data_IF_743923414022
#
_entry.id   IF_743923414022
#
_cell.length_a   1.000
_cell.length_b   1.000
_cell.length_c   1.000
_cell.angle_alpha   90.00
_cell.angle_beta   90.00
_cell.angle_gamma   90.00
#
_symmetry.space_group_name_H-M   'P 1'
#
loop_
_entity.id
_entity.type
_entity.pdbx_description
1 polymer ?
#
# COMPACT_ATOMS: atom_id res chain seq x y z
N UNK A 1 -6.68 -48.42 -8.63
CA UNK A 1 -6.60 -47.82 -9.90
C UNK A 1 -7.01 -46.14 -10.55
N UNK A 2 -7.83 -46.34 -10.43
CA UNK A 2 -8.78 -45.04 -10.78
C UNK A 2 -8.66 -43.82 -9.63
N UNK A 3 -8.64 -44.34 -8.28
CA UNK A 3 -8.09 -43.00 -7.66
C UNK A 3 -6.61 -42.48 -7.71
N UNK A 4 -5.38 -43.43 -7.96
CA UNK A 4 -4.60 -43.20 -8.68
C UNK A 4 -3.78 -42.12 -9.27
N UNK A 5 -4.69 -42.74 -10.51
CA UNK A 5 -4.48 -41.81 -11.73
C UNK A 5 -5.43 -40.44 -11.92
N UNK A 6 -6.64 -40.58 -11.22
CA UNK A 6 -7.04 -39.20 -10.56
C UNK A 6 -5.99 -38.05 -9.97
N UNK A 7 -5.57 -38.93 -8.89
CA UNK A 7 -4.57 -38.03 -8.11
C UNK A 7 -3.03 -37.57 -9.57
N UNK A 8 -2.55 -38.56 -10.22
CA UNK A 8 -1.71 -37.87 -11.20
C UNK A 8 -2.12 -36.77 -12.13
N UNK A 9 -3.33 -37.06 -12.69
CA UNK A 9 -3.80 -36.55 -13.54
C UNK A 9 -4.16 -35.01 -12.64
N UNK A 10 -4.67 -35.02 -11.79
CA UNK A 10 -4.90 -33.54 -10.49
C UNK A 10 -3.42 -33.17 -10.38
N UNK A 11 -2.65 -33.49 -10.06
CA UNK A 11 -0.86 -32.93 -9.90
C UNK A 11 -0.82 -32.64 -11.42
N UNK A 12 -0.74 -33.01 -11.89
CA UNK A 12 -0.19 -32.64 -13.40
C UNK A 12 -0.99 -31.40 -13.87
N UNK A 13 -2.13 -31.34 -13.69
CA UNK A 13 -2.82 -30.41 -14.46
C UNK A 13 -2.37 -28.83 -12.97
N UNK A 14 -2.19 -29.03 -11.61
CA UNK A 14 -1.83 -28.06 -10.51
C UNK A 14 -0.76 -27.60 -11.10
N UNK A 15 0.64 -28.66 -11.22
CA UNK A 15 1.67 -28.70 -11.78
C UNK A 15 1.63 -27.07 -12.75
N UNK A 16 1.30 -27.71 -14.21
CA UNK A 16 0.68 -27.18 -15.02
C UNK A 16 -0.08 -25.79 -15.16
N UNK A 17 -0.71 -25.62 -14.30
CA UNK A 17 -1.25 -24.07 -13.48
C UNK A 17 -0.51 -23.26 -12.76
N UNK A 18 0.06 -23.91 -11.63
CA UNK A 18 1.50 -23.60 -11.31
C UNK A 18 2.50 -22.62 -12.40
N UNK A 19 2.87 -23.25 -13.07
CA UNK A 19 3.88 -22.78 -14.34
C UNK A 19 3.12 -21.80 -15.09
N UNK A 20 2.17 -22.24 -15.43
CA UNK A 20 1.51 -20.94 -16.23
C UNK A 20 1.32 -19.66 -15.55
N UNK A 21 1.19 -19.83 -14.38
CA UNK A 21 1.12 -18.68 -13.14
C UNK A 21 2.30 -17.85 -13.30
N UNK A 22 3.54 -18.86 -13.06
CA UNK A 22 4.98 -18.20 -12.85
C UNK A 22 5.48 -17.69 -13.76
N UNK A 23 4.69 -18.37 -15.39
CA UNK A 23 5.32 -17.39 -16.80
C UNK A 23 5.04 -16.05 -16.97
N UNK A 24 3.34 -16.06 -16.43
CA UNK A 24 2.89 -14.50 -16.48
C UNK A 24 3.42 -13.19 -15.64
N UNK A 25 3.86 -14.36 -13.88
CA UNK A 25 4.41 -13.40 -13.52
C UNK A 25 5.84 -13.07 -13.88
N UNK A 26 6.35 -13.94 -14.06
CA UNK A 26 7.98 -13.67 -15.02
C UNK A 26 8.08 -12.85 -15.77
N UNK A 27 6.92 -12.81 -17.01
CA UNK A 27 6.86 -11.85 -18.42
C UNK A 27 6.62 -10.40 -17.82
N UNK A 28 5.69 -10.28 -16.74
CA UNK A 28 5.02 -8.69 -16.22
C UNK A 28 6.42 -8.31 -15.18
N UNK A 29 7.24 -9.07 -14.65
CA UNK A 29 8.09 -8.79 -13.69
C UNK A 29 9.39 -7.79 -14.75
N UNK A 30 9.77 -9.09 -15.79
CA UNK A 30 10.81 -8.56 -17.42
C UNK A 30 10.06 -6.92 -17.81
N UNK A 31 8.90 -7.17 -17.92
CA UNK A 31 8.47 -5.49 -18.64
C UNK A 31 9.17 -4.60 -17.74
N UNK A 32 8.43 -4.60 -16.13
CA UNK A 32 8.90 -3.87 -15.17
C UNK A 32 10.25 -2.88 -15.43
N UNK A 33 11.09 -4.30 -14.79
CA UNK A 33 12.42 -4.74 -15.53
C UNK A 33 13.45 -3.65 -16.52
N UNK A 34 12.32 -3.78 -17.54
CA UNK A 34 12.90 -3.44 -18.80
C UNK A 34 12.54 -1.64 -18.70
N UNK A 35 11.62 -1.44 -17.99
CA UNK A 35 11.41 0.35 -18.12
C UNK A 35 12.32 0.49 -17.16
N UNK A 36 12.73 -0.12 -16.18
CA UNK A 36 13.84 0.48 -15.45
C UNK A 36 15.05 1.18 -16.21
N UNK A 37 15.51 0.39 -17.08
CA UNK A 37 16.78 0.20 -17.70
C UNK A 37 16.42 1.48 -18.94
N UNK A 38 15.09 2.38 -19.12
CA UNK A 38 15.06 3.19 -20.58
C UNK A 38 16.20 4.31 -20.17
N UNK A 39 16.51 5.01 -20.78
CA UNK A 39 17.61 5.83 -21.43
C UNK A 39 16.89 7.26 -21.63
N UNK A 40 17.32 8.32 -21.01
CA UNK A 40 16.60 9.62 -20.85
C UNK A 40 15.76 10.14 -19.55
N UNK A 41 15.10 11.47 -20.07
CA UNK A 41 14.04 11.93 -19.06
C UNK A 41 12.90 10.56 -18.27
N UNK A 42 12.53 9.88 -19.30
CA UNK A 42 11.43 9.17 -19.43
C UNK A 42 12.54 7.80 -18.59
N UNK A 43 13.42 7.40 -18.46
CA UNK A 43 13.94 6.78 -17.60
C UNK A 43 13.90 7.19 -16.55
N UNK A 44 14.90 8.59 -16.12
CA UNK A 44 15.19 8.91 -14.84
C UNK A 44 13.59 9.10 -13.96
N UNK A 45 12.61 9.59 -14.91
CA UNK A 45 11.28 9.73 -13.84
C UNK A 45 10.81 8.15 -13.52
N UNK A 46 11.16 6.39 -14.64
CA UNK A 46 10.89 5.52 -14.06
C UNK A 46 11.81 5.26 -13.08
N UNK A 47 12.93 5.82 -12.85
CA UNK A 47 14.17 5.07 -11.96
C UNK A 47 13.79 5.72 -10.35
N UNK A 48 13.11 7.03 -10.40
CA UNK A 48 12.90 7.44 -9.22
C UNK A 48 11.65 7.25 -8.94
N UNK A 49 10.83 7.21 -9.74
CA UNK A 49 9.68 6.65 -8.87
C UNK A 49 9.77 4.76 -8.58
N UNK A 50 10.13 4.48 -9.03
CA UNK A 50 10.71 3.02 -8.68
C UNK A 50 11.69 3.31 -7.09
N UNK A 51 12.86 3.97 -7.03
CA UNK A 51 13.43 4.22 -5.71
C UNK A 51 12.12 5.37 -4.58
N UNK A 52 11.23 5.89 -5.07
CA UNK A 52 10.31 6.59 -3.87
C UNK A 52 9.45 5.00 -3.91
N UNK A 53 8.68 4.46 -4.49
CA UNK A 53 7.95 3.35 -4.10
C UNK A 53 8.56 2.05 -2.86
N UNK A 54 10.35 1.70 -3.10
CA UNK A 54 11.19 1.33 -2.27
C UNK A 54 11.08 1.58 -0.86
N UNK A 55 11.25 3.15 -1.25
CA UNK A 55 12.08 3.75 0.28
C UNK A 55 10.99 4.92 1.07
N UNK A 56 10.04 4.92 0.42
CA UNK A 56 8.49 5.91 1.05
C UNK A 56 7.21 4.80 1.39
N UNK A 57 7.72 3.44 0.95
CA UNK A 57 6.58 2.65 1.31
C UNK A 57 7.09 1.17 1.36
N UNK A 58 7.68 0.43 0.47
CA UNK A 58 8.21 -0.92 0.53
C UNK A 58 9.07 -1.34 1.91
N UNK A 59 9.68 -0.09 2.36
CA UNK A 59 10.81 -0.66 3.88
C UNK A 59 9.48 -0.42 4.66
N UNK A 60 9.29 0.77 4.88
CA UNK A 60 8.22 0.59 5.85
C UNK A 60 6.64 -0.75 5.92
N UNK A 61 6.63 -0.98 4.47
CA UNK A 61 5.62 -2.67 4.94
C UNK A 61 6.31 -3.38 5.90
N UNK A 62 7.64 -3.68 4.94
CA UNK A 62 8.50 -4.74 5.47
C UNK A 62 9.10 -4.81 6.80
N UNK A 63 9.12 -3.41 7.26
CA UNK A 63 9.39 -2.86 8.90
C UNK A 63 8.23 -3.70 9.84
N UNK A 64 6.95 -3.02 9.39
CA UNK A 64 5.58 -3.63 9.97
C UNK A 64 4.69 -4.89 9.77
N UNK A 65 5.49 -5.62 8.73
CA UNK A 65 5.70 -6.66 8.28
C UNK A 65 6.27 -7.56 9.45
N UNK A 66 7.89 -7.54 9.34
CA UNK A 66 8.60 -7.84 10.52
C UNK A 66 7.98 -7.86 12.14
N UNK A 67 7.52 -6.61 12.25
CA UNK A 67 6.66 -6.49 14.09
C UNK A 67 5.47 -7.72 13.87
N UNK A 68 4.86 -7.72 13.24
CA UNK A 68 3.44 -8.31 12.69
C UNK A 68 3.61 -9.39 12.66
N UNK A 69 4.46 -10.23 11.81
CA UNK A 69 4.63 -11.75 11.63
C UNK A 69 6.05 -12.23 12.73
N UNK A 70 6.92 -11.05 12.96
CA UNK A 70 7.74 -11.34 14.23
C UNK A 70 7.33 -11.87 15.30
N UNK A 71 5.92 -10.94 15.83
CA UNK A 71 5.02 -11.40 17.22
C UNK A 71 4.58 -12.73 17.00
N UNK A 72 3.95 -13.36 15.99
CA UNK A 72 3.84 -14.38 16.15
C UNK A 72 3.88 -15.37 15.62
N UNK A 73 5.52 -15.33 15.30
CA UNK A 73 6.21 -16.34 14.82
C UNK A 73 7.42 -16.51 16.52
N UNK A 74 7.85 -15.60 16.45
CA UNK A 74 8.75 -15.64 17.55
C UNK A 74 7.96 -15.64 19.23
N UNK A 75 6.98 -15.31 19.64
CA UNK A 75 5.92 -15.26 20.66
C UNK A 75 4.72 -16.78 20.49
N UNK A 76 4.26 -16.76 21.99
CA UNK A 76 2.92 -17.46 21.88
C UNK A 76 2.02 -16.69 21.69
N UNK A 77 2.03 -15.57 21.14
CA UNK A 77 0.96 -14.45 20.89
C UNK A 77 0.51 -14.92 19.86
N UNK A 78 -0.79 -15.82 19.27
CA UNK A 78 -1.90 -15.90 18.36
C UNK A 78 -2.41 -14.83 17.88
N UNK A 79 -2.01 -13.90 16.58
CA UNK A 79 -2.52 -13.29 16.35
C UNK A 79 -4.10 -13.50 15.70
N UNK A 80 -4.75 -14.85 15.29
CA UNK A 80 -6.18 -15.14 15.01
C UNK A 80 -6.86 -15.36 16.33
N UNK A 81 -6.30 -15.84 17.62
CA UNK A 81 -6.81 -15.67 18.76
C UNK A 81 -6.95 -14.52 19.31
N UNK A 82 -5.71 -13.58 19.28
CA UNK A 82 -6.45 -12.00 19.56
C UNK A 82 -7.03 -11.29 18.74
N UNK A 83 -7.45 -11.24 17.39
CA UNK A 83 -8.37 -10.97 16.92
C UNK A 83 -9.78 -11.50 16.74
N UNK A 84 -9.88 -12.69 16.84
CA UNK A 84 -11.28 -13.13 17.63
C UNK A 84 -11.37 -13.02 18.38
N UNK A 85 -10.96 -12.43 19.48
CA UNK A 85 -11.45 -11.83 21.07
C UNK A 85 -11.69 -10.20 21.17
N UNK A 86 -11.09 -9.68 20.10
CA UNK A 86 -11.14 -8.30 19.89
C UNK A 86 -11.59 -7.76 18.73
N UNK A 87 -12.89 -8.59 18.19
CA UNK A 87 -13.34 -8.44 17.19
C UNK A 87 -14.48 -7.02 17.13
N UNK A 88 -15.30 -6.57 18.32
CA UNK A 88 -15.49 -5.64 18.78
C UNK A 88 -14.98 -3.89 18.29
N UNK A 89 -13.49 -4.26 18.59
CA UNK A 89 -12.49 -3.34 18.34
C UNK A 89 -11.75 -2.89 16.94
N UNK A 90 -12.38 -4.22 16.04
CA UNK A 90 -11.44 -4.19 14.91
C UNK A 90 -11.56 -3.01 13.59
N UNK A 91 -12.62 -1.89 14.06
CA UNK A 91 -12.91 -1.13 13.24
C UNK A 91 -11.90 0.34 13.68
N UNK A 92 -12.03 0.33 15.36
CA UNK A 92 -11.41 1.30 15.90
C UNK A 92 -10.02 1.15 15.56
N UNK A 93 -9.34 -0.17 16.07
CA UNK A 93 -7.85 -0.59 15.64
C UNK A 93 -7.38 -0.40 14.33
N UNK A 94 -8.27 -0.54 13.26
CA UNK A 94 -8.05 -0.24 12.07
C UNK A 94 -7.75 1.38 11.61
N UNK A 95 -9.14 2.18 11.95
CA UNK A 95 -8.76 3.52 12.12
C UNK A 95 -7.62 3.97 12.91
N UNK A 96 -7.06 3.79 13.64
CA UNK A 96 -5.79 3.60 14.44
C UNK A 96 -4.91 3.60 13.61
N UNK A 97 -5.09 2.36 13.04
CA UNK A 97 -3.30 2.24 12.32
C UNK A 97 -3.57 2.73 11.19
N UNK A 98 -4.81 3.87 10.77
CA UNK A 98 -4.75 4.37 9.45
C UNK A 98 -4.18 5.37 9.48
N UNK A 99 -4.30 6.33 10.83
CA UNK A 99 -3.95 7.25 11.23
C UNK A 99 -2.43 7.59 11.29
N UNK A 100 -1.72 6.70 11.34
CA UNK A 100 -0.44 6.64 11.45
C UNK A 100 0.20 7.13 10.20
N UNK A 101 0.82 7.80 10.05
CA UNK A 101 1.47 8.54 8.86
C UNK A 101 2.19 7.59 8.17
N UNK A 102 2.24 7.42 6.65
CA UNK A 102 2.62 6.46 5.62
C UNK A 102 1.14 5.45 5.37
N UNK A 103 2.00 4.55 4.50
CA UNK A 103 0.76 3.55 4.29
C UNK A 103 1.02 2.11 4.73
N UNK A 104 1.92 1.68 5.93
CA UNK A 104 2.40 0.69 6.83
C UNK A 104 1.68 0.12 7.35
N UNK A 105 0.32 1.38 7.98
CA UNK A 105 -0.15 0.78 8.83
C UNK A 105 -2.11 0.11 8.33
N UNK A 106 -2.28 0.78 7.25
CA UNK A 106 -2.50 0.72 6.12
C UNK A 106 -2.95 -0.82 5.44
N UNK A 107 -1.48 -1.12 5.32
CA UNK A 107 -1.55 -2.37 4.54
C UNK A 107 -1.66 -3.69 5.60
N UNK A 108 -1.21 -3.03 6.87
CA UNK A 108 -1.74 -4.25 7.49
C UNK A 108 -2.98 -4.67 7.34
N UNK A 109 -4.14 -4.00 7.53
CA UNK A 109 -5.56 -3.85 8.05
C UNK A 109 -6.11 -4.27 6.41
N UNK A 110 -5.63 -4.44 5.59
CA UNK A 110 -5.70 -4.40 4.51
C UNK A 110 -5.41 -6.52 4.32
N UNK A 111 -4.43 -6.60 4.23
CA UNK A 111 -3.47 -7.70 4.23
C UNK A 111 -4.59 -8.83 5.49
N UNK A 112 -5.02 -8.26 6.56
CA UNK A 112 -5.75 -9.38 7.31
C UNK A 112 -7.09 -9.29 6.82
N UNK A 113 -7.60 -8.42 6.34
CA UNK A 113 -9.27 -8.42 5.40
C UNK A 113 -8.70 -8.95 4.09
N UNK A 114 -7.72 -9.43 3.64
CA UNK A 114 -7.86 -10.05 2.46
C UNK A 114 -7.85 -11.71 2.70
N UNK A 115 -7.56 -11.50 3.87
CA UNK A 115 -7.13 -12.95 4.88
C UNK A 115 -8.26 -13.30 5.25
N UNK A 116 -9.07 -12.60 5.52
CA UNK A 116 -10.51 -12.99 5.87
C UNK A 116 -10.84 -13.06 7.59
N UNK A 117 -9.86 -12.13 7.89
CA UNK A 117 -9.76 -11.87 9.37
C UNK A 117 -10.28 -10.83 9.96
N UNK A 118 -10.28 -9.68 9.03
CA UNK A 118 -11.05 -8.13 9.34
C UNK A 118 -12.56 -8.30 8.32
N UNK A 119 -13.22 -7.60 8.99
CA UNK A 119 -14.49 -7.46 8.31
C UNK A 119 -14.24 -5.85 6.96
N UNK A 120 -15.52 -5.89 6.56
CA UNK A 120 -15.23 -5.02 5.05
C UNK A 120 -15.19 -3.47 5.77
N UNK A 121 -16.42 -3.37 7.41
CA UNK A 121 -16.51 -1.90 8.22
C UNK A 121 -14.65 -2.06 8.30
N UNK A 122 -13.95 -2.16 8.83
CA UNK A 122 -12.54 -2.17 8.89
C UNK A 122 -11.48 -1.87 7.77
N UNK A 123 -11.69 -2.18 6.38
CA UNK A 123 -11.34 -1.85 5.22
C UNK A 123 -11.69 -0.26 5.41
N UNK A 124 -12.85 0.26 5.47
CA UNK A 124 -13.25 1.73 5.25
C UNK A 124 -12.34 1.84 6.17
N UNK A 125 -12.47 1.73 7.19
CA UNK A 125 -12.20 2.52 8.37
C UNK A 125 -10.86 3.07 8.52
N UNK A 126 -9.67 2.11 7.88
CA UNK A 126 -8.09 2.36 7.99
C UNK A 126 -8.53 3.01 6.57
N UNK A 127 -8.54 2.87 5.32
CA UNK A 127 -8.88 3.75 3.73
C UNK A 127 -9.40 5.24 4.13
N UNK A 128 -10.46 5.53 5.19
CA UNK A 128 -11.26 6.58 5.03
C UNK A 128 -10.03 7.30 6.57
N UNK A 129 -9.20 6.87 6.93
CA UNK A 129 -8.01 7.55 8.23
C UNK A 129 -6.81 7.53 7.59
N UNK A 130 -6.58 7.19 6.56
CA UNK A 130 -5.07 7.32 6.20
C UNK A 130 -4.70 8.61 5.48
N UNK A 131 -3.65 9.17 5.14
CA UNK A 131 -3.00 10.35 4.29
C UNK A 131 -2.16 9.64 3.75
N UNK A 132 -1.56 8.91 4.27
CA UNK A 132 -0.52 8.42 3.27
C UNK A 132 1.23 9.15 3.33
N UNK A 133 1.35 9.81 2.51
CA UNK A 133 3.01 10.25 2.50
C UNK A 133 2.70 11.71 3.20
N UNK A 134 1.38 12.40 2.46
CA UNK A 134 1.28 13.84 2.33
C UNK A 134 0.79 13.52 3.97
N UNK A 135 0.66 12.89 4.62
CA UNK A 135 1.11 13.05 6.29
C UNK A 135 2.08 13.58 6.86
N UNK A 136 2.90 13.09 6.51
CA UNK A 136 4.39 13.15 6.42
C UNK A 136 4.98 14.83 6.47
N UNK A 137 4.02 14.90 5.32
CA UNK A 137 4.17 16.68 4.77
C UNK A 137 3.77 17.71 5.41
N UNK A 138 2.30 17.39 6.02
CA UNK A 138 1.46 18.76 6.67
C UNK A 138 2.79 18.92 8.22
N UNK A 139 2.98 17.43 8.62
CA UNK A 139 3.33 17.34 9.79
C UNK A 139 4.28 18.22 10.02
N UNK A 140 5.39 18.20 9.07
CA UNK A 140 6.77 18.78 8.98
C UNK A 140 6.63 20.13 9.11
N UNK A 141 5.18 20.88 7.91
CA UNK A 141 5.28 21.88 7.78
C UNK A 141 4.52 22.97 8.68
N UNK A 142 2.93 22.16 9.00
CA UNK A 142 1.94 23.00 9.97
C UNK A 142 1.39 21.60 11.10
N UNK A 143 2.26 21.45 11.56
CA UNK A 143 2.15 20.30 12.79
C UNK A 143 0.07 20.26 13.55
N UNK A 144 0.25 21.62 13.58
CA UNK A 144 -1.32 21.77 14.58
C UNK A 144 -2.11 21.16 13.76
N UNK A 145 -2.59 21.94 12.16
CA UNK A 145 -3.34 21.58 11.30
C UNK A 145 -2.62 19.76 10.77
N UNK A 146 -1.70 19.36 10.76
CA UNK A 146 -1.83 17.81 10.56
C UNK A 146 -2.17 16.81 11.86
N UNK A 147 -2.25 17.33 13.25
CA UNK A 147 -2.94 17.11 14.51
C UNK A 147 -4.21 17.02 13.98
N UNK A 148 -5.05 17.56 13.38
CA UNK A 148 -6.10 18.19 13.25
C UNK A 148 -6.66 17.07 12.57
N UNK A 149 -6.29 17.46 11.23
CA UNK A 149 -6.41 16.33 10.11
C UNK A 149 -6.82 14.84 10.68
N UNK A 150 -6.12 13.99 11.34
CA UNK A 150 -5.24 12.70 11.97
C UNK A 150 -7.11 12.77 12.64
N UNK A 151 -6.66 13.71 13.99
CA UNK A 151 -7.84 13.30 14.90
C UNK A 151 -9.84 13.14 14.02
N UNK A 152 -9.30 13.98 12.98
CA UNK A 152 -11.19 14.14 12.12
C UNK A 152 -10.90 12.61 11.21
N UNK A 153 -10.07 12.69 10.79
CA UNK A 153 -9.94 11.12 9.89
C UNK A 153 -9.74 9.96 10.71
N UNK A 154 -9.11 9.86 12.20
CA UNK A 154 -9.66 8.63 13.16
C UNK A 154 -10.89 8.00 13.24
N UNK A 155 -11.79 9.74 14.03
CA UNK A 155 -13.23 9.73 14.15
C UNK A 155 -13.82 9.03 13.16
N UNK A 156 -13.73 10.28 11.66
CA UNK A 156 -14.59 10.00 10.77
C UNK A 156 -14.46 8.31 10.09
N UNK A 157 -13.11 7.92 10.62
CA UNK A 157 -13.14 6.64 9.79
C UNK A 157 -13.46 5.58 10.75
N UNK A 158 -13.39 5.34 11.82
CA UNK A 158 -14.22 5.01 13.28
C UNK A 158 -15.63 4.62 12.78
N UNK A 159 -16.11 5.97 12.58
CA UNK A 159 -17.80 6.12 12.89
C UNK A 159 -18.03 5.30 11.33
N UNK A 160 -17.55 5.87 10.19
CA UNK A 160 -17.59 5.20 9.06
C UNK A 160 -17.70 3.57 9.04
N UNK A 161 -16.45 2.86 9.40
CA UNK A 161 -16.35 1.41 9.67
C UNK A 161 -17.48 0.87 10.57
N UNK A 162 -18.03 1.32 11.81
CA UNK A 162 -18.84 0.88 12.74
C UNK A 162 -20.45 1.05 12.01
N UNK A 163 -20.86 1.97 11.13
CA UNK A 163 -21.87 2.09 10.56
C UNK A 163 -22.02 1.05 9.10
N UNK A 164 -21.03 1.02 8.47
CA UNK A 164 -21.04 0.05 7.86
C UNK A 164 -21.20 -1.43 8.14
N UNK A 165 -20.29 -1.80 9.06
CA UNK A 165 -20.56 -3.14 10.26
C UNK A 165 -22.14 -3.21 10.52
N UNK A 166 -22.76 -2.49 10.96
CA UNK A 166 -24.25 -2.25 11.64
C UNK A 166 -25.20 -2.12 10.23
N UNK A 167 -24.81 -1.50 9.15
CA UNK A 167 -25.68 -1.99 7.97
C UNK A 167 -25.29 -3.02 7.47
N UNK A 168 -24.34 -3.93 6.99
CA UNK A 168 -23.87 -4.50 6.21
C UNK A 168 -23.70 -6.28 6.77
N UNK A 169 -23.34 -5.98 8.51
CA UNK A 169 -23.02 -6.91 8.87
C UNK A 169 -20.96 -7.84 8.78
N UNK A 170 -20.36 -7.80 9.36
CA UNK A 170 -19.24 -8.27 9.60
C UNK A 170 -18.75 -8.76 8.42
N UNK A 171 -19.62 -9.66 7.51
CA UNK A 171 -19.28 -11.04 6.42
C UNK A 171 -19.46 -9.83 4.64
N UNK A 172 -19.94 -8.90 5.05
CA UNK A 172 -19.77 -7.93 3.19
C UNK A 172 -18.72 -8.39 3.00
N UNK A 173 -18.99 -8.25 1.48
CA UNK A 173 -17.40 -8.43 0.51
C UNK A 173 -16.66 -9.25 1.03
N UNK A 174 -16.89 -9.91 2.02
CA UNK A 174 -15.55 -10.89 2.58
C UNK A 174 -15.30 -12.30 1.61
N UNK A 175 -14.52 -11.81 0.69
CA UNK A 175 -14.58 -13.60 0.19
C UNK A 175 -13.73 -14.43 0.99
N UNK A 176 -14.64 -15.72 1.28
CA UNK A 176 -14.28 -16.71 1.66
C UNK A 176 -13.37 -17.79 0.98
N UNK A 177 -12.24 -17.12 0.64
CA UNK A 177 -11.21 -17.95 -0.43
C UNK A 177 -10.74 -19.32 0.22
N UNK A 178 -11.79 -20.47 0.23
CA UNK A 178 -10.94 -21.95 0.39
C UNK A 178 -9.97 -21.74 -0.84
N UNK A 179 -8.86 -21.08 -1.03
CA UNK A 179 -8.38 -22.23 -2.09
C UNK A 179 -7.17 -23.14 -1.16
N UNK A 180 -8.32 -23.88 -0.95
CA UNK A 180 -6.79 -25.01 -0.36
C UNK A 180 -6.01 -25.84 -1.55
N UNK A 181 -5.20 -24.81 -1.37
CA UNK A 181 -3.47 -25.21 -1.54
C UNK A 181 -3.71 -26.60 -1.05
N UNK A 182 -3.62 -27.74 -1.65
CA UNK A 182 -2.87 -28.98 -1.07
C UNK A 182 -1.50 -28.61 -0.85
N UNK A 183 -1.20 -28.93 0.93
CA UNK A 183 0.11 -28.66 1.40
C UNK A 183 0.72 -29.37 0.68
N UNK A 184 1.71 -29.22 -0.52
CA UNK A 184 3.09 -29.57 -0.79
C UNK A 184 3.43 -29.04 0.04
N UNK A 185 4.60 -29.18 0.97
CA UNK A 185 5.50 -29.09 1.71
C UNK A 185 6.94 -27.81 0.28
N UNK A 186 7.02 -26.94 -0.13
CA UNK A 186 7.58 -26.72 -0.90
C UNK A 186 8.49 -26.33 -0.14
N UNK A 187 9.48 -27.23 -0.20
CA UNK A 187 11.00 -26.89 0.41
C UNK A 187 11.48 -26.15 -0.41
N UNK A 188 12.18 -24.50 0.55
CA UNK A 188 13.14 -23.80 -0.09
C UNK A 188 13.10 -23.58 -1.40
N UNK A 189 12.10 -22.36 -1.95
CA UNK A 189 12.31 -22.12 -3.50
C UNK A 189 13.72 -21.74 -3.70
N UNK A 190 14.38 -21.83 -5.01
CA UNK A 190 15.54 -20.57 -5.35
C UNK A 190 15.60 -19.75 -4.94
N UNK A 191 14.81 -18.59 -5.32
CA UNK A 191 14.02 -17.13 -4.84
C UNK A 191 14.45 -16.64 -3.23
N UNK A 192 14.28 -18.33 -2.12
CA UNK A 192 14.83 -18.14 -1.16
C UNK A 192 16.14 -17.68 -0.23
N UNK A 193 16.82 -17.82 -1.58
CA UNK A 193 18.46 -17.63 -1.18
C UNK A 193 18.50 -16.62 -1.06
N UNK A 194 18.04 -15.52 -1.95
CA UNK A 194 17.98 -13.77 -1.76
C UNK A 194 17.77 -13.52 -0.64
N UNK A 195 17.24 -13.83 -0.02
CA UNK A 195 16.41 -13.34 1.36
C UNK A 195 17.28 -12.71 2.03
N UNK A 196 18.80 -13.22 2.63
CA UNK A 196 19.81 -12.15 3.07
C UNK A 196 20.29 -11.28 2.31
N UNK A 197 20.32 -11.10 0.72
CA UNK A 197 20.65 -10.03 0.12
C UNK A 197 19.22 -9.17 0.61
N UNK A 198 18.23 -9.22 0.01
CA UNK A 198 17.11 -8.68 0.57
C UNK A 198 17.57 -7.85 2.48
N UNK A 199 17.88 -8.70 2.53
CA UNK A 199 17.96 -8.05 4.17
C UNK A 199 18.75 -7.05 4.70
N UNK A 200 20.02 -6.87 3.67
CA UNK A 200 21.21 -6.45 3.40
C UNK A 200 20.54 -5.17 3.06
N UNK A 201 20.30 -5.09 2.37
CA UNK A 201 19.29 -3.92 1.36
C UNK A 201 18.07 -3.27 1.99
N UNK A 202 17.69 -4.41 2.72
CA UNK A 202 16.16 -3.42 3.37
C UNK A 202 17.05 -2.73 4.56
N UNK A 203 17.60 -3.16 5.48
CA UNK A 203 18.46 -2.57 6.43
C UNK A 203 18.58 -1.04 6.55
N UNK A 204 19.55 -1.16 5.66
CA UNK A 204 20.08 0.84 5.09
C UNK A 204 18.69 1.36 4.74
N UNK A 205 18.08 0.96 3.49
CA UNK A 205 16.53 1.29 2.93
C UNK A 205 15.80 2.00 3.96
N UNK A 206 15.70 0.99 4.97
CA UNK A 206 14.61 1.95 6.13
C UNK A 206 15.12 2.89 6.80
N UNK A 207 16.67 2.78 7.29
CA UNK A 207 17.13 4.19 7.97
C UNK A 207 16.90 5.42 6.86
N UNK A 208 17.09 5.20 5.48
CA UNK A 208 16.95 6.17 4.24
C UNK A 208 15.32 6.88 4.71
N UNK A 209 14.36 5.56 4.34
CA UNK A 209 13.36 6.12 4.45
C UNK A 209 12.49 6.81 5.68
N UNK A 210 13.22 6.38 6.51
CA UNK A 210 12.97 7.21 8.05
C UNK A 210 13.37 8.71 7.99
N UNK A 211 14.30 9.07 7.32
CA UNK A 211 15.47 10.20 7.33
C UNK A 211 14.36 11.37 6.82
N UNK A 212 14.02 10.52 5.13
CA UNK A 212 12.92 11.32 3.88
C UNK A 212 12.14 11.10 4.55
N UNK A 213 11.23 10.69 5.44
CA UNK A 213 10.10 10.77 5.57
C UNK A 213 10.29 12.08 7.14
N UNK A 214 11.20 12.27 7.83
CA UNK A 214 11.21 13.21 8.18
C UNK A 214 11.79 15.16 7.41
N UNK A 215 11.60 14.80 5.97
CA UNK A 215 11.98 15.75 5.16
C UNK A 215 13.49 16.00 5.47
N UNK A 216 14.35 15.52 5.44
CA UNK A 216 15.93 15.60 5.64
C UNK A 216 16.66 15.55 4.77
N UNK A 217 17.38 16.13 4.37
CA UNK A 217 17.70 16.70 2.98
C UNK A 217 19.11 16.00 3.09
N UNK A 218 18.95 14.57 2.47
CA UNK A 218 19.85 13.73 2.63
C UNK A 218 20.64 13.85 1.21
N UNK A 219 20.19 14.08 0.31
CA UNK A 219 20.56 14.85 -1.28
C UNK A 219 22.05 15.35 -1.21
N UNK A 220 22.26 16.07 -0.19
CA UNK A 220 23.05 17.18 -0.10
C UNK A 220 24.96 16.40 0.17
N UNK A 221 24.34 15.56 0.82
CA UNK A 221 25.75 14.36 2.08
C UNK A 221 25.63 13.45 1.33
N UNK A 222 25.09 12.62 0.29
CA UNK A 222 25.22 11.35 0.65
C UNK A 222 25.67 11.13 -1.41
N UNK A 223 25.98 12.26 -1.74
CA UNK A 223 26.70 12.07 -3.38
C UNK A 223 27.97 11.82 -3.19
N UNK A 224 28.00 10.16 -4.02
CA UNK A 224 29.21 9.43 -4.20
C UNK A 224 30.10 10.03 -5.58
N UNK A 225 29.03 10.89 -6.58
CA UNK A 225 29.60 11.59 -7.37
C UNK A 225 28.19 12.24 -8.02
N UNK A 226 28.50 13.44 -9.21
CA UNK A 226 27.36 14.61 -9.55
C UNK A 226 26.00 13.71 -9.84
N UNK A 227 26.01 12.41 -10.64
CA UNK A 227 25.05 11.88 -11.11
C UNK A 227 24.59 10.35 -10.23
N UNK A 228 25.40 10.09 -9.24
CA UNK A 228 25.23 9.03 -8.44
C UNK A 228 25.04 9.01 -6.78
N UNK A 229 23.94 8.75 -6.48
CA UNK A 229 23.07 9.29 -5.04
C UNK A 229 23.28 7.66 -4.57
N UNK A 230 24.07 7.81 -3.14
CA UNK A 230 23.76 6.30 -2.21
C UNK A 230 21.89 5.80 -2.19
N UNK A 231 21.05 7.02 -1.80
CA UNK A 231 19.92 6.66 -1.84
C UNK A 231 19.23 5.81 -2.90
N UNK A 232 19.54 6.43 -4.35
CA UNK A 232 19.04 6.08 -5.65
C UNK A 232 19.23 4.59 -5.86
N UNK A 233 20.98 4.54 -5.21
CA UNK A 233 21.37 3.02 -5.78
C UNK A 233 20.87 2.11 -4.60
N UNK A 234 20.34 2.42 -3.44
CA UNK A 234 19.88 1.84 -2.37
C UNK A 234 18.25 1.18 -2.37
N UNK A 235 16.87 2.10 -2.95
CA UNK A 235 15.92 2.28 -3.51
C UNK A 235 15.80 1.31 -4.71
N UNK A 236 16.73 2.17 -6.10
CA UNK A 236 16.58 1.50 -7.05
C UNK A 236 16.64 -0.72 -7.14
N UNK A 237 17.91 -1.08 -5.98
CA UNK A 237 18.31 -1.89 -6.33
C UNK A 237 17.81 -2.72 -5.09
N UNK A 238 16.64 -1.94 -4.31
CA UNK A 238 15.91 -3.14 -3.34
C UNK A 238 14.19 -2.91 -4.32
N UNK A 239 14.18 -2.15 -4.80
CA UNK A 239 12.99 -2.44 -6.05
C UNK A 239 13.05 -2.93 -6.99
N UNK A 240 14.59 -3.22 -7.79
CA UNK A 240 14.63 -4.28 -8.95
C UNK A 240 14.51 -5.49 -8.10
N UNK A 241 15.49 -5.75 -6.64
CA UNK A 241 15.27 -7.31 -6.15
C UNK A 241 14.22 -7.79 -6.18
N UNK A 242 13.13 -6.97 -5.59
CA UNK A 242 11.69 -7.35 -5.00
C UNK A 242 10.68 -7.77 -6.18
N UNK A 243 11.05 -6.77 -7.09
CA UNK A 243 10.19 -7.67 -8.69
C UNK A 243 11.03 -8.97 -9.15
N UNK A 244 12.33 -9.14 -8.94
CA UNK A 244 13.26 -9.93 -9.69
C UNK A 244 12.75 -11.59 -8.83
N UNK A 245 12.39 -11.28 -7.28
CA UNK A 245 12.10 -11.95 -6.20
C UNK A 245 10.89 -12.82 -6.29
N UNK A 246 9.98 -11.11 -6.75
CA UNK A 246 8.21 -11.55 -6.85
C UNK A 246 8.51 -12.75 -8.48
N UNK A 247 8.59 -12.12 -9.21
CA UNK A 247 8.50 -12.65 -10.56
C UNK A 247 9.10 -13.96 -10.76
N UNK A 248 9.58 -14.43 -10.00
CA UNK A 248 10.54 -16.00 -9.75
C UNK A 248 10.08 -16.71 -8.87
N UNK A 249 9.24 -16.33 -8.30
CA UNK A 249 8.82 -16.89 -7.32
C UNK A 249 7.13 -17.54 -7.23
N UNK A 250 7.45 -18.74 -7.52
CA UNK A 250 6.12 -19.80 -7.63
C UNK A 250 5.42 -19.52 -6.16
N UNK A 251 5.44 -19.34 -5.44
CA UNK A 251 4.94 -19.05 -3.79
C UNK A 251 4.52 -17.32 -3.34
N UNK A 252 5.16 -16.74 -4.12
CA UNK A 252 4.81 -15.54 -4.39
C UNK A 252 3.37 -14.75 -4.40
N UNK A 253 2.35 -15.45 -4.08
CA UNK A 253 1.15 -15.37 -4.33
C UNK A 253 0.23 -15.22 -2.76
N UNK A 254 0.38 -14.39 -2.48
CA UNK A 254 -0.13 -12.98 -1.15
C UNK A 254 -1.13 -13.91 0.19
N UNK A 255 -1.48 -14.81 -0.43
CA UNK A 255 -2.09 -16.41 0.42
C UNK A 255 -1.33 -17.52 1.04
N UNK A 256 -0.21 -17.57 -0.52
CA UNK A 256 0.97 -18.54 0.02
C UNK A 256 2.03 -18.11 0.82
N UNK A 257 2.69 -16.69 0.71
CA UNK A 257 3.17 -15.79 1.11
C UNK A 257 3.19 -15.83 2.83
N UNK A 258 1.71 -15.66 3.10
CA UNK A 258 1.12 -15.44 4.53
C UNK A 258 0.98 -17.04 5.64
N UNK A 259 1.24 -18.50 4.47
CA UNK A 259 1.53 -19.18 5.31
C UNK A 259 2.44 -19.39 6.59
N UNK A 260 1.72 -19.88 7.35
CA UNK A 260 2.59 -20.54 8.66
C UNK A 260 3.65 -21.24 8.72
N UNK A 261 3.48 -22.32 7.48
CA UNK A 261 4.72 -23.76 7.36
C UNK A 261 5.56 -23.24 7.15
N UNK A 262 6.03 -22.04 6.44
CA UNK A 262 7.19 -21.18 5.86
C UNK A 262 7.85 -20.38 6.91
N UNK A 263 9.20 -20.05 6.69
CA UNK A 263 9.99 -19.54 7.92
C UNK A 263 9.29 -18.05 7.72
N UNK A 264 9.41 -17.63 9.18
CA UNK A 264 9.44 -15.91 9.35
C UNK A 264 10.17 -15.14 7.99
N UNK A 265 11.11 -15.32 8.22
CA UNK A 265 12.01 -14.32 6.94
C UNK A 265 11.66 -14.19 5.71
N UNK A 266 11.45 -15.73 4.62
CA UNK A 266 10.82 -15.78 3.73
C UNK A 266 8.86 -15.63 3.15
N UNK A 267 8.36 -15.38 4.55
CA UNK A 267 6.51 -14.92 4.80
C UNK A 267 6.86 -13.16 4.47
N UNK A 268 7.55 -12.51 4.97
CA UNK A 268 7.94 -11.09 5.85
C UNK A 268 8.60 -10.69 3.88
N UNK A 269 9.40 -11.16 3.13
CA UNK A 269 9.90 -10.92 2.05
C UNK A 269 9.30 -11.02 0.99
N UNK A 270 8.73 -12.47 0.88
CA UNK A 270 7.60 -12.68 0.17
C UNK A 270 6.31 -11.43 0.09
N UNK A 271 5.99 -11.54 1.10
CA UNK A 271 4.31 -10.64 1.15
C UNK A 271 4.93 -8.81 0.72
N UNK A 272 6.03 -8.26 1.60
CA UNK A 272 6.63 -7.53 1.10
C UNK A 272 6.78 -7.09 -0.49
N UNK A 273 7.59 -8.16 -1.26
CA UNK A 273 7.68 -8.06 -2.21
C UNK A 273 6.41 -7.63 -3.04
N UNK A 274 5.50 -8.71 -2.79
CA UNK A 274 4.27 -8.84 -3.72
C UNK A 274 3.71 -7.38 -3.48
N UNK A 275 3.67 -6.77 -2.52
CA UNK A 275 3.04 -5.28 -2.21
C UNK A 275 3.91 -4.48 -3.03
N UNK A 276 5.56 -4.48 -2.43
CA UNK A 276 6.09 -3.75 -3.45
C UNK A 276 6.25 -3.58 -5.06
N UNK A 277 5.46 -4.97 -5.34
CA UNK A 277 6.15 -4.84 -6.79
C UNK A 277 4.33 -3.99 -7.41
N UNK A 278 3.37 -4.07 -6.63
CA UNK A 278 1.83 -4.02 -6.93
C UNK A 278 2.13 -1.84 -6.73
N UNK A 279 2.84 -1.40 -5.95
CA UNK A 279 3.11 -0.33 -5.48
C UNK A 279 3.88 0.21 -6.72
N UNK A 280 4.97 -0.32 -6.97
CA UNK A 280 5.58 0.16 -8.17
C UNK A 280 5.06 0.16 -9.61
N UNK A 281 3.92 -0.56 -9.42
CA UNK A 281 3.11 -0.84 -11.02
C UNK A 281 2.32 0.92 -11.18
N UNK A 282 1.68 0.38 -9.43
CA UNK A 282 0.62 2.11 -9.43
C UNK A 282 1.45 3.08 -9.58
N UNK A 283 2.57 3.62 -8.89
CA UNK A 283 3.43 5.03 -9.21
C UNK A 283 3.98 4.86 -10.46
N UNK A 284 4.46 4.33 -11.49
CA UNK A 284 4.62 3.67 -12.72
C UNK A 284 3.40 4.13 -13.79
N UNK A 285 2.36 3.87 -13.25
CA UNK A 285 1.23 4.04 -14.04
C UNK A 285 1.02 5.33 -14.54
N UNK A 286 0.94 6.14 -12.67
CA UNK A 286 0.57 7.73 -12.53
C UNK A 286 1.54 8.50 -13.19
N UNK A 287 3.03 8.28 -12.90
CA UNK A 287 4.03 9.26 -13.67
C UNK A 287 4.31 9.32 -14.73
N UNK A 288 4.04 8.03 -15.34
CA UNK A 288 4.31 7.72 -16.98
C UNK A 288 2.71 8.86 -17.59
N UNK A 289 1.34 8.03 -16.46
CA UNK A 289 0.22 9.02 -17.48
C UNK A 289 0.44 10.88 -17.43
N UNK A 290 1.32 11.25 -16.43
CA UNK A 290 1.62 12.73 -15.97
C UNK A 290 2.70 12.85 -16.94
N UNK A 291 3.47 12.35 -17.50
CA UNK A 291 4.87 12.55 -18.46
C UNK A 291 4.57 12.73 -19.57
N UNK A 292 3.33 11.87 -19.99
CA UNK A 292 2.56 12.05 -21.41
C UNK A 292 1.36 12.95 -21.28
N UNK A 293 0.76 13.28 -20.31
CA UNK A 293 -0.43 14.22 -20.76
C UNK A 293 -0.01 15.49 -20.33
N UNK A 294 1.44 16.02 -19.68
CA UNK A 294 2.14 17.31 -19.56
C UNK A 294 0.96 18.31 -18.98
N UNK A 295 -0.20 17.56 -18.20
CA UNK A 295 -1.55 18.33 -17.23
C UNK A 295 -0.94 19.11 -16.20
N UNK A 296 -1.16 20.49 -16.52
CA UNK A 296 -0.94 20.91 -14.88
C UNK A 296 -2.31 20.87 -14.03
N UNK A 297 -1.91 20.33 -13.23
CA UNK A 297 -2.81 19.68 -12.25
C UNK A 297 -3.35 21.28 -11.20
N UNK A 298 -2.97 21.98 -11.14
CA UNK A 298 -3.55 23.27 -10.68
C UNK A 298 -4.63 23.50 -11.56
N UNK A 299 -4.79 24.08 -12.69
CA UNK A 299 -5.49 23.77 -13.44
C UNK A 299 -7.21 23.79 -12.78
N UNK A 300 -7.00 22.25 -12.37
CA UNK A 300 -8.42 21.95 -11.81
C UNK A 300 -8.78 22.24 -9.95
N UNK A 301 -7.70 23.25 -9.28
CA UNK A 301 -8.05 24.30 -8.43
C UNK A 301 -8.40 25.34 -8.70
N UNK A 302 -8.00 25.79 -10.04
CA UNK A 302 -8.75 27.26 -10.51
C UNK A 302 -10.16 27.32 -10.75
N UNK A 303 -11.05 27.00 -10.12
CA UNK A 303 -12.19 26.16 -10.37
C UNK A 303 -13.20 28.08 -9.10
N UNK A 304 -14.64 27.66 -9.29
CA UNK A 304 -15.21 28.59 -7.74
C UNK A 304 -15.12 27.81 -6.93
N UNK A 305 -14.47 28.04 -5.68
CA UNK A 305 -14.45 27.82 -4.09
C UNK A 305 -15.25 26.67 -4.15
N UNK A 306 -16.97 27.10 -4.10
CA UNK A 306 -17.81 25.78 -4.08
C UNK A 306 -17.27 24.15 -4.09
N UNK A 307 -16.42 24.74 -5.57
CA UNK A 307 -16.48 22.75 -5.90
C UNK A 307 -14.86 22.36 -5.88
N UNK A 308 -14.17 23.27 -4.81
CA UNK A 308 -12.30 22.85 -4.44
C UNK A 308 -12.70 21.42 -3.97
N UNK A 309 -14.11 21.37 -2.62
CA UNK A 309 -13.31 20.23 -1.89
C UNK A 309 -13.91 19.31 -2.97
N UNK A 310 -14.92 19.04 -3.55
CA UNK A 310 -15.90 17.79 -4.64
C UNK A 310 -13.84 17.47 -5.69
N UNK A 311 -13.38 18.54 -6.25
CA UNK A 311 -12.48 18.34 -6.92
C UNK A 311 -11.26 17.47 -6.21
N UNK A 312 -10.76 18.06 -4.70
CA UNK A 312 -9.90 17.30 -4.18
C UNK A 312 -10.16 15.98 -3.55
N UNK A 313 -11.74 15.95 -3.08
CA UNK A 313 -12.17 14.25 -2.72
C UNK A 313 -11.80 13.37 -4.64
N UNK A 314 -12.24 14.06 -5.54
CA UNK A 314 -11.96 13.16 -6.98
C UNK A 314 -10.52 12.94 -7.07
N UNK A 315 -9.29 13.79 -6.77
CA UNK A 315 -8.35 13.74 -6.47
C UNK A 315 -7.99 12.52 -5.22
N UNK A 316 -8.31 12.51 -4.03
CA UNK A 316 -8.41 11.66 -3.29
C UNK A 316 -8.86 9.56 -3.79
N UNK A 317 -9.60 9.88 -4.62
CA UNK A 317 -9.51 8.50 -5.59
C UNK A 317 -8.87 8.04 -6.20
N UNK A 318 -7.52 8.86 -7.06
CA UNK A 318 -6.19 8.28 -7.28
C UNK A 318 -5.72 7.34 -6.62
N UNK A 319 -4.97 6.03 -6.06
CA UNK A 319 -4.60 5.63 -5.63
C UNK A 319 -3.14 6.00 -5.97
N UNK A 320 -2.09 5.95 -4.58
CA UNK A 320 -1.14 6.69 -4.85
C UNK A 320 -0.61 7.47 -3.58
N UNK A 321 0.45 7.82 -3.25
CA UNK A 321 0.67 9.62 -2.71
C UNK A 321 0.97 10.44 -3.37
N UNK A 322 1.24 10.57 -5.10
CA UNK A 322 1.50 11.99 -6.05
C UNK A 322 -0.14 12.77 -5.80
N UNK A 323 -1.17 12.05 -6.15
CA UNK A 323 -2.11 13.11 -6.14
C UNK A 323 -1.90 13.74 -4.82
N UNK A 324 -1.94 13.04 -3.83
CA UNK A 324 -2.32 13.82 -2.08
C UNK A 324 -1.40 14.35 -1.58
N UNK A 325 -0.18 14.23 -2.00
CA UNK A 325 1.03 15.00 -1.88
C UNK A 325 1.03 16.12 -2.45
N UNK A 326 0.35 16.39 -3.92
CA UNK A 326 0.05 17.78 -4.83
C UNK A 326 -1.11 18.53 -4.22
N UNK A 327 -1.74 18.10 -3.54
CA UNK A 327 -3.15 18.17 -2.58
C UNK A 327 -3.16 19.33 -1.79
N UNK A 328 -1.90 18.59 -0.87
CA UNK A 328 -1.73 18.90 0.37
C UNK A 328 -0.38 20.00 0.12
N UNK A 329 0.62 19.94 -0.61
CA UNK A 329 1.52 20.98 -1.33
C UNK A 329 0.57 22.44 -1.78
N UNK A 330 -0.89 22.58 -2.26
CA UNK A 330 -1.73 23.40 -2.30
C UNK A 330 -2.14 23.81 -2.07
N UNK A 331 -2.52 23.14 -0.45
CA UNK A 331 -2.92 23.84 0.93
C UNK A 331 -2.11 24.91 1.55
N UNK A 332 -0.57 23.67 1.70
CA UNK A 332 0.15 24.43 2.19
C UNK A 332 0.74 25.78 1.51
N UNK A 333 0.45 26.04 0.59
CA UNK A 333 1.02 26.94 -0.67
C UNK A 333 -0.40 28.22 -0.28
N UNK A 334 -1.37 28.06 0.10
CA UNK A 334 -2.81 28.72 0.31
C UNK A 334 -3.65 28.81 -1.13
N UNK A 335 -3.42 27.86 -2.01
CA UNK A 335 -4.05 27.96 -3.42
C UNK A 335 -5.42 27.36 -2.90
N UNK A 336 -5.81 25.95 -2.28
CA UNK A 336 -7.07 25.67 -1.70
C UNK A 336 -6.99 25.83 -0.17
N UNK A 337 -8.40 25.79 0.08
CA UNK A 337 -8.57 26.18 0.93
C UNK A 337 -8.71 24.26 2.46
N UNK A 338 -8.34 24.49 3.70
CA UNK A 338 -8.67 23.01 4.74
C UNK A 338 -9.54 22.36 4.33
N UNK A 339 -11.00 22.60 3.83
CA UNK A 339 -12.09 21.84 3.40
C UNK A 339 -11.53 21.10 1.97
N UNK A 340 -10.74 21.40 1.69
CA UNK A 340 -10.55 21.11 0.28
C UNK A 340 -9.64 19.72 0.89
N UNK A 341 -8.25 20.17 1.39
CA UNK A 341 -7.54 18.76 2.03
C UNK A 341 -8.24 18.20 2.82
N UNK A 342 -8.95 18.45 3.61
CA UNK A 342 -9.94 17.43 4.35
C UNK A 342 -10.77 16.53 3.75
N UNK A 343 -11.10 17.03 2.45
CA UNK A 343 -11.80 16.22 1.80
C UNK A 343 -11.05 15.00 0.93
N UNK A 344 -9.86 15.51 0.61
CA UNK A 344 -8.58 14.91 -0.26
C UNK A 344 -8.28 13.68 0.83
N UNK A 345 -8.09 14.16 2.31
CA UNK A 345 -7.46 13.04 3.45
C UNK A 345 -8.30 12.38 3.90
N UNK A 346 -9.71 12.56 3.83
CA UNK A 346 -10.44 11.78 3.82
C UNK A 346 -10.78 10.36 3.10
N UNK A 347 -11.32 10.96 1.87
CA UNK A 347 -11.34 10.16 0.49
C UNK A 347 -10.13 9.00 -0.01
N UNK A 348 -8.83 9.83 0.85
CA UNK A 348 -7.43 9.30 0.14
C UNK A 348 -7.40 7.86 0.33
N UNK A 349 -7.64 6.56 -0.21
CA UNK A 349 -7.36 5.00 0.11
C UNK A 349 -6.07 4.98 -0.04
N UNK A 350 -4.71 5.64 -0.02
CA UNK A 350 -3.70 5.21 -0.27
C UNK A 350 -2.64 4.13 -0.67
N UNK A 351 -1.39 4.12 -0.46
CA UNK A 351 -0.84 2.76 -1.26
C UNK A 351 -1.54 1.48 -1.08
N UNK A 352 -1.93 1.09 -0.08
CA UNK A 352 -2.76 0.46 0.41
C UNK A 352 -3.38 -0.16 -0.76
N UNK A 353 -4.06 0.69 -1.05
CA UNK A 353 -5.62 0.30 -2.13
C UNK A 353 -5.00 -0.31 -3.56
N UNK A 354 -3.33 0.08 -3.70
CA UNK A 354 -2.19 -1.33 -4.94
C UNK A 354 -2.85 -2.48 -4.60
N UNK A 355 -2.33 -2.96 -3.55
CA UNK A 355 -2.80 -4.79 -3.37
C UNK A 355 -4.15 -4.83 -3.46
N UNK A 356 -4.76 -3.59 -2.59
CA UNK A 356 -6.48 -4.33 -2.47
C UNK A 356 -6.99 -4.44 -3.92
N UNK A 357 -6.51 -3.29 -4.65
CA UNK A 357 -7.18 -4.05 -6.07
C UNK A 357 -6.45 -5.19 -7.25
N UNK A 358 -5.31 -5.18 -6.71
CA UNK A 358 -4.66 -6.83 -7.21
C UNK A 358 -5.56 -7.82 -6.77
N UNK A 359 -5.84 -8.15 -5.57
CA UNK A 359 -6.51 -9.13 -5.01
C UNK A 359 -8.10 -9.11 -4.38
N UNK A 360 -8.62 -8.10 -4.20
CA UNK A 360 -10.35 -7.77 -4.07
C UNK A 360 -10.42 -6.67 -4.38
N UNK A 361 -10.80 -6.60 -6.20
CA UNK A 361 -10.86 -5.41 -7.00
C UNK A 361 -12.31 -4.42 -6.78
N UNK A 362 -13.80 -5.69 -5.92
CA UNK A 362 -14.84 -5.14 -6.11
C UNK A 362 -14.81 -4.61 -4.49
N UNK A 363 -13.77 -5.32 -3.26
CA UNK A 363 -14.06 -4.43 -2.08
C UNK A 363 -13.25 -3.22 -2.19
N UNK A 364 -12.02 -2.92 -2.66
CA UNK A 364 -11.18 -2.03 -2.85
C UNK A 364 -12.57 -0.59 -3.15
N UNK A 365 -12.88 -0.88 -4.79
CA UNK A 365 -13.44 0.15 -5.77
C UNK A 365 -14.78 0.42 -4.55
N UNK A 366 -15.62 -0.61 -3.67
CA UNK A 366 -16.58 -0.16 -3.32
C UNK A 366 -16.48 0.46 -1.85
N UNK A 367 -15.25 0.70 -1.14
CA UNK A 367 -14.21 0.96 -0.14
C UNK A 367 -14.04 2.87 -0.38
N UNK A 368 -13.42 2.79 -1.64
CA UNK A 368 -13.74 4.56 -2.54
C UNK A 368 -14.45 5.13 -2.22
N UNK A 369 -15.46 4.21 -2.60
CA UNK A 369 -17.09 4.71 -2.82
C UNK A 369 -17.75 5.12 -1.69
N UNK A 370 -17.61 4.01 -0.37
CA UNK A 370 -17.76 4.64 0.96
C UNK A 370 -17.08 5.52 1.69
N UNK A 371 -16.24 5.67 0.96
CA UNK A 371 -14.80 6.99 1.82
C UNK A 371 -15.02 8.06 1.40
N UNK A 372 -16.24 8.24 -0.12
CA UNK A 372 -16.38 9.39 -0.29
C UNK A 372 -17.77 10.36 0.37
N UNK A 373 -18.89 9.66 0.76
CA UNK A 373 -19.90 10.00 1.70
C UNK A 373 -19.42 11.08 2.99
N UNK A 374 -18.56 10.07 4.20
CA UNK A 374 -18.11 10.77 5.14
C UNK A 374 -17.35 11.79 4.61
N UNK A 375 -16.43 11.37 3.56
CA UNK A 375 -15.65 12.70 3.37
C UNK A 375 -16.46 13.82 2.66
N UNK A 376 -17.58 13.88 2.15
CA UNK A 376 -18.34 15.29 1.07
C UNK A 376 -19.05 15.52 2.34
N UNK A 377 -19.95 14.97 3.50
CA UNK A 377 -19.95 15.99 4.68
C UNK A 377 -19.10 16.26 5.30
N UNK A 378 -17.58 15.75 6.01
CA UNK A 378 -16.75 16.37 6.63
C UNK A 378 -16.08 17.61 5.80
N UNK A 379 -16.06 18.01 4.62
CA UNK A 379 -15.11 18.57 3.39
C UNK A 379 -16.08 20.14 3.63
N UNK A 380 -17.65 19.87 3.44
CA UNK A 380 -18.41 20.52 3.24
C UNK A 380 -18.95 21.23 4.19
N UNK A 381 -19.05 20.62 5.22
CA UNK A 381 -19.22 21.02 7.07
C UNK A 381 -18.37 21.68 7.19
N UNK A 382 -17.37 21.24 6.99
CA UNK A 382 -16.12 22.45 7.19
C UNK A 382 -16.33 23.53 6.73
N UNK A 383 -16.01 23.48 5.54
CA UNK A 383 -16.14 25.04 4.62
C UNK A 383 -17.17 25.74 4.87
N UNK A 384 -18.73 25.68 5.55
CA UNK A 384 -19.98 26.17 5.43
C UNK A 384 -19.89 26.91 6.93
N UNK A 385 -18.84 26.19 7.97
CA UNK A 385 -18.85 26.26 9.43
C UNK A 385 -17.56 27.53 9.55
N UNK A 386 -16.63 27.06 8.79
CA UNK A 386 -15.34 27.88 9.30
C UNK A 386 -14.70 29.04 8.23
N UNK A 387 -15.18 28.79 6.92
CA UNK A 387 -14.62 29.24 5.46
C UNK A 387 -15.55 29.74 4.75
#
# INVERSE_FOLDING_TARGET
MNALFKAIKKRKYIALANDGRLIKKSIFGLILLSCAFQSGDFGEIIRESMTEAYLQVSVFVGFTLFIFIGLDSLTNFNIKKFLSKTQKYHVLIASFLGALPGCGGAIIVVTQYIQGRLGFGSLVAVLTATMGDAAFLILAVEPSTGLLIFLIGLCVGTISGYIIDYIHGSSFLNKKNEFKFDNEKLNKVFVSKFNYLWLLIFSPGFIFGILIAFQINLEKYLVLSDQINLITIIGSSGAILSIFMWSLNPLSDFQCSTDKSRGFISRVVDTTNFVTTWVICGFLIFEIFMFFTLIDLKIFFDIWLPFLPLVAILFGFLPGCGPQVVVATFYLNGFIPLSAELGNAISNDGDALFPAIALTPKAAIIATLYSAIPALIVAYSYMYIFE
#
